data_IF_923697657224
#
_entry.id   IF_923697657224
#
_cell.length_a   1.000
_cell.length_b   1.000
_cell.length_c   1.000
_cell.angle_alpha   90.00
_cell.angle_beta   90.00
_cell.angle_gamma   90.00
#
_symmetry.space_group_name_H-M   'P 1'
#
loop_
_entity.id
_entity.type
_entity.pdbx_description
1 polymer ?
#
# COMPACT_ATOMS: atom_id res chain seq x y z
N UNK A 1 6.22 -43.68 -11.35
CA UNK A 1 6.41 -42.04 -11.59
C UNK A 1 6.95 -41.49 -10.79
N UNK A 2 6.39 -42.20 -9.04
CA UNK A 2 7.49 -41.26 -7.89
C UNK A 2 9.02 -41.65 -8.03
N UNK A 3 9.38 -43.01 -8.22
CA UNK A 3 10.20 -43.44 -8.01
C UNK A 3 11.84 -42.85 -9.43
N UNK A 4 11.28 -41.81 -9.38
CA UNK A 4 12.58 -41.14 -10.56
C UNK A 4 12.91 -40.04 -9.99
N UNK A 5 12.02 -39.27 -8.27
CA UNK A 5 12.17 -38.31 -7.98
C UNK A 5 13.66 -37.78 -7.48
N UNK A 6 14.40 -36.99 -7.72
CA UNK A 6 16.13 -37.18 -7.12
C UNK A 6 16.02 -36.16 -5.64
N UNK A 7 17.21 -36.27 -5.38
CA UNK A 7 16.90 -36.26 -3.45
C UNK A 7 16.43 -34.79 -3.70
N UNK A 8 16.96 -33.92 -4.74
CA UNK A 8 16.89 -32.50 -4.00
C UNK A 8 14.88 -31.53 -4.77
N UNK A 9 14.37 -32.51 -4.58
CA UNK A 9 12.95 -32.31 -5.08
C UNK A 9 11.98 -32.09 -4.08
N UNK A 10 11.66 -30.41 -3.04
CA UNK A 10 11.52 -30.46 -2.50
C UNK A 10 9.95 -30.18 -1.85
N UNK A 11 8.85 -30.02 -3.61
CA UNK A 11 8.18 -29.74 -3.96
C UNK A 11 7.45 -31.08 -4.48
N UNK A 12 5.90 -30.57 -3.83
CA UNK A 12 4.81 -31.68 -4.54
C UNK A 12 4.12 -31.63 -5.72
N UNK A 13 4.41 -30.67 -6.55
CA UNK A 13 4.24 -29.97 -8.09
C UNK A 13 4.21 -31.65 -8.84
N UNK A 14 2.81 -31.35 -9.40
CA UNK A 14 3.29 -32.95 -10.38
C UNK A 14 3.28 -33.22 -11.75
N UNK A 15 3.01 -31.43 -12.06
CA UNK A 15 4.48 -31.22 -13.30
C UNK A 15 5.69 -30.45 -13.34
N UNK A 16 6.47 -30.86 -14.38
CA UNK A 16 7.87 -30.63 -14.41
C UNK A 16 7.67 -29.81 -15.35
N UNK A 17 8.11 -28.61 -15.95
CA UNK A 17 8.14 -28.02 -16.88
C UNK A 17 10.27 -28.72 -17.80
N UNK A 18 10.03 -28.88 -18.89
CA UNK A 18 11.38 -29.80 -19.60
C UNK A 18 12.32 -28.14 -19.46
N UNK A 19 13.60 -28.87 -19.58
CA UNK A 19 14.84 -27.41 -19.20
C UNK A 19 15.01 -27.72 -21.19
N UNK A 20 15.41 -26.26 -21.61
CA UNK A 20 15.81 -26.56 -23.27
C UNK A 20 17.58 -27.06 -23.06
N UNK A 21 17.99 -26.49 -21.83
CA UNK A 21 19.46 -26.81 -21.79
C UNK A 21 20.14 -27.73 -21.25
N UNK A 22 18.94 -29.00 -21.69
CA UNK A 22 19.29 -30.24 -20.66
C UNK A 22 20.47 -31.06 -21.39
N UNK A 23 20.62 -31.30 -22.82
CA UNK A 23 22.09 -31.56 -22.98
C UNK A 23 23.09 -30.96 -22.59
N UNK A 24 22.84 -29.85 -22.12
CA UNK A 24 24.35 -29.54 -21.52
C UNK A 24 24.93 -29.40 -20.29
N UNK A 25 23.16 -29.20 -18.94
CA UNK A 25 23.10 -29.29 -17.80
C UNK A 25 23.41 -31.00 -17.31
N UNK A 26 22.69 -32.13 -18.45
CA UNK A 26 22.08 -32.99 -17.42
C UNK A 26 20.88 -32.79 -16.57
N UNK A 27 20.52 -32.02 -16.71
CA UNK A 27 18.85 -31.77 -15.99
C UNK A 27 17.68 -31.42 -16.87
N UNK A 28 17.05 -32.60 -17.09
CA UNK A 28 16.19 -32.29 -17.99
C UNK A 28 14.59 -32.08 -17.80
N UNK A 29 14.86 -31.24 -16.51
CA UNK A 29 13.25 -30.20 -15.77
C UNK A 29 13.92 -28.86 -14.86
N UNK A 30 12.97 -27.88 -15.27
CA UNK A 30 13.37 -27.02 -14.69
C UNK A 30 13.11 -26.76 -13.13
N UNK A 31 13.94 -26.84 -12.20
CA UNK A 31 13.42 -26.30 -10.78
C UNK A 31 13.20 -25.01 -10.59
N UNK A 32 12.04 -24.31 -11.21
CA UNK A 32 11.34 -23.15 -10.87
C UNK A 32 10.03 -23.68 -10.45
N UNK A 33 9.46 -22.37 -9.98
CA UNK A 33 8.04 -22.17 -9.07
C UNK A 33 6.79 -22.07 -10.43
N UNK A 34 6.12 -23.12 -10.91
CA UNK A 34 5.14 -23.31 -12.00
C UNK A 34 4.65 -21.63 -11.71
N UNK A 35 4.34 -20.98 -12.88
CA UNK A 35 3.91 -19.77 -13.08
C UNK A 35 4.78 -18.42 -12.91
N UNK A 36 6.49 -19.04 -13.04
CA UNK A 36 6.91 -17.60 -12.92
C UNK A 36 6.64 -16.98 -14.10
N UNK A 37 6.78 -15.07 -13.52
CA UNK A 37 6.85 -13.78 -14.22
C UNK A 37 5.03 -13.99 -14.51
N UNK A 38 4.23 -15.10 -14.65
CA UNK A 38 3.08 -15.05 -15.20
C UNK A 38 2.26 -13.77 -14.85
N UNK A 39 2.60 -13.63 -13.05
CA UNK A 39 1.80 -12.34 -12.37
C UNK A 39 1.83 -11.06 -13.17
N UNK A 40 3.61 -11.37 -13.30
CA UNK A 40 3.78 -9.84 -13.77
C UNK A 40 3.30 -9.71 -15.47
N UNK A 41 2.99 -10.18 -15.68
CA UNK A 41 2.12 -10.55 -17.33
C UNK A 41 0.92 -10.17 -17.42
N UNK A 42 0.03 -10.60 -16.41
CA UNK A 42 -1.08 -10.40 -16.23
C UNK A 42 -1.35 -8.65 -15.67
N UNK A 43 -0.18 -8.10 -14.99
CA UNK A 43 -0.68 -7.13 -14.13
C UNK A 43 -0.40 -5.95 -15.33
N UNK A 44 0.48 -6.18 -16.37
CA UNK A 44 0.60 -5.51 -17.13
C UNK A 44 -0.25 -5.16 -18.59
N UNK A 45 -0.63 -6.56 -18.43
CA UNK A 45 -1.63 -6.73 -19.52
C UNK A 45 -3.23 -6.46 -19.22
N UNK A 46 -3.58 -6.24 -17.84
CA UNK A 46 -4.68 -5.88 -17.07
C UNK A 46 -4.55 -4.22 -17.11
N UNK A 47 -3.59 -3.62 -17.06
CA UNK A 47 -3.27 -2.59 -16.94
C UNK A 47 -3.65 -1.51 -18.22
N UNK A 48 -3.19 -2.73 -19.43
CA UNK A 48 -3.45 -1.65 -21.03
C UNK A 48 -5.09 -2.20 -21.03
N UNK A 49 -5.27 -2.92 -21.01
CA UNK A 49 -7.31 -3.42 -20.97
C UNK A 49 -7.93 -2.44 -20.43
N UNK A 50 -7.87 -1.93 -19.33
CA UNK A 50 -8.26 -0.75 -18.27
C UNK A 50 -8.00 0.82 -18.98
N UNK A 51 -6.47 0.29 -20.45
CA UNK A 51 -6.81 2.01 -20.85
C UNK A 51 -5.47 2.32 -20.21
N UNK A 52 -4.82 2.17 -19.08
CA UNK A 52 -3.73 3.04 -18.48
C UNK A 52 -2.60 3.08 -19.27
N UNK A 53 -2.05 3.97 -19.47
CA UNK A 53 -1.20 4.26 -19.92
C UNK A 53 0.51 3.84 -19.76
N UNK A 54 0.55 2.54 -20.29
CA UNK A 54 1.56 1.75 -19.83
C UNK A 54 3.11 1.68 -21.18
N UNK A 55 2.34 2.61 -21.96
CA UNK A 55 4.09 3.08 -22.55
C UNK A 55 4.77 4.56 -21.94
N UNK A 56 4.05 5.25 -21.25
CA UNK A 56 4.57 6.17 -20.47
C UNK A 56 5.06 5.94 -18.97
N UNK A 57 3.91 5.34 -18.58
CA UNK A 57 4.64 4.52 -17.09
C UNK A 57 4.52 3.61 -17.19
N UNK A 58 5.69 2.59 -16.46
CA UNK A 58 5.58 1.16 -16.24
C UNK A 58 5.09 0.98 -15.29
N UNK A 59 3.50 0.32 -15.40
CA UNK A 59 2.71 -0.72 -14.44
C UNK A 59 3.40 -1.90 -14.12
N UNK A 60 4.04 -2.35 -12.57
CA UNK A 60 4.53 -3.58 -12.63
C UNK A 60 3.93 -4.06 -11.13
N UNK A 61 4.08 -5.52 -10.90
CA UNK A 61 3.08 -5.51 -9.48
C UNK A 61 3.97 -4.61 -8.10
N UNK A 62 5.44 -3.92 -8.34
CA UNK A 62 5.88 -3.27 -7.60
C UNK A 62 4.88 -1.86 -7.74
N UNK A 63 4.80 -1.66 -8.28
CA UNK A 63 3.69 -0.14 -9.05
C UNK A 63 2.10 -0.75 -7.69
N UNK A 64 1.94 -1.79 -7.67
CA UNK A 64 0.30 -2.22 -6.83
C UNK A 64 0.97 -2.21 -5.40
N UNK A 65 1.90 -2.69 -5.55
CA UNK A 65 2.93 -2.30 -3.75
C UNK A 65 2.76 -0.98 -3.64
N UNK A 66 3.28 -0.64 -4.13
CA UNK A 66 3.06 1.00 -3.67
C UNK A 66 2.47 1.84 -3.91
N UNK A 67 1.24 1.21 -4.66
CA UNK A 67 -0.11 2.02 -4.39
C UNK A 67 -0.62 1.73 -2.77
N UNK A 68 -0.96 0.37 -2.88
CA UNK A 68 -0.98 -0.47 -1.40
C UNK A 68 -0.51 0.41 -0.35
N UNK A 69 1.12 0.63 -0.38
CA UNK A 69 1.31 1.36 0.82
C UNK A 69 0.62 3.01 0.93
N UNK A 70 0.57 3.82 -0.24
CA UNK A 70 -0.13 4.70 -0.23
C UNK A 70 -1.10 5.15 0.74
N UNK A 71 -2.49 3.99 0.09
CA UNK A 71 -3.85 3.92 0.63
C UNK A 71 -3.95 3.55 1.78
N UNK A 72 -2.82 2.63 2.67
CA UNK A 72 -3.10 2.21 3.56
C UNK A 72 -2.36 3.28 4.63
N UNK A 73 -1.51 3.90 4.45
CA UNK A 73 -0.93 5.58 4.83
C UNK A 73 -2.46 6.31 5.14
N UNK A 74 -2.86 6.30 3.76
CA UNK A 74 -3.99 7.43 4.01
C UNK A 74 -5.37 6.89 4.37
N UNK A 75 -5.32 5.62 4.91
CA UNK A 75 -5.79 5.14 5.42
C UNK A 75 -6.30 5.35 7.11
N UNK A 76 -4.95 5.91 7.56
CA UNK A 76 -4.66 6.13 8.64
C UNK A 76 -3.86 4.93 9.67
N UNK A 77 -3.32 4.36 8.86
CA UNK A 77 -2.79 2.95 9.38
C UNK A 77 -1.51 3.15 10.08
N UNK A 78 -0.86 2.78 11.24
CA UNK A 78 -0.01 3.33 11.83
C UNK A 78 0.94 2.31 11.20
N UNK A 79 2.46 3.12 10.69
CA UNK A 79 3.58 3.12 10.46
C UNK A 79 4.04 1.60 10.55
N UNK A 80 3.96 1.01 11.71
CA UNK A 80 4.53 -0.41 12.19
C UNK A 80 3.64 -1.67 11.62
N UNK A 81 2.13 -1.14 11.38
CA UNK A 81 1.25 -1.68 11.05
C UNK A 81 1.61 -2.05 9.20
N UNK A 82 2.03 -0.83 8.88
CA UNK A 82 2.12 -0.69 7.16
C UNK A 82 3.17 -1.68 7.16
N UNK A 83 4.47 -1.64 8.04
CA UNK A 83 5.84 -2.45 8.05
C UNK A 83 5.63 -4.02 7.55
N UNK A 84 4.42 -4.39 8.60
CA UNK A 84 4.56 -5.46 8.92
C UNK A 84 3.50 -6.52 7.78
N UNK A 85 2.63 -5.51 7.23
CA UNK A 85 1.43 -5.76 6.36
C UNK A 85 2.11 -5.62 5.11
N UNK A 86 3.27 -4.70 4.37
CA UNK A 86 4.16 -4.79 3.38
C UNK A 86 5.54 -5.16 3.43
N UNK A 87 5.66 -5.43 4.34
CA UNK A 87 7.61 -6.49 4.72
C UNK A 87 8.18 -5.92 3.99
N UNK A 88 8.22 -4.33 4.66
CA UNK A 88 9.35 -3.47 4.91
C UNK A 88 10.21 -4.19 5.87
N UNK A 89 11.67 -3.38 6.34
CA UNK A 89 12.63 -3.90 6.86
C UNK A 89 12.54 -2.23 7.91
N UNK A 90 12.34 -1.23 7.47
CA UNK A 90 12.38 0.41 8.45
C UNK A 90 11.36 1.17 8.20
N UNK A 91 11.12 2.15 8.94
CA UNK A 91 9.93 3.12 8.91
C UNK A 91 10.18 3.81 7.29
N UNK A 92 11.95 4.03 7.62
CA UNK A 92 12.64 5.05 6.54
C UNK A 92 12.33 4.69 5.17
N UNK A 93 12.02 3.33 4.52
CA UNK A 93 11.69 2.94 3.13
C UNK A 93 10.47 3.12 3.12
N UNK A 94 9.42 3.97 4.05
CA UNK A 94 8.04 3.77 4.16
C UNK A 94 7.84 5.44 3.31
N UNK A 95 8.99 6.28 3.62
CA UNK A 95 8.84 7.66 3.75
C UNK A 95 8.64 7.91 2.14
N UNK A 96 9.25 7.30 0.72
CA UNK A 96 8.77 7.67 -0.68
C UNK A 96 7.17 7.57 -0.14
N UNK A 97 6.75 6.81 0.07
CA UNK A 97 5.09 6.74 0.02
C UNK A 97 3.86 7.97 0.67
N UNK A 98 4.53 8.08 1.81
CA UNK A 98 4.51 9.16 2.90
C UNK A 98 3.75 10.50 2.26
N UNK A 99 4.22 10.53 1.06
CA UNK A 99 4.21 11.85 0.18
C UNK A 99 3.04 12.31 0.26
N UNK A 100 2.66 13.09 1.13
CA UNK A 100 0.72 14.39 1.33
C UNK A 100 0.44 14.06 -0.30
N UNK A 101 -0.41 12.93 -0.42
CA UNK A 101 -1.28 13.95 -1.75
C UNK A 101 -1.77 15.00 -1.38
N UNK A 102 -2.21 16.08 -2.48
CA UNK A 102 -2.98 17.20 -2.02
C UNK A 102 -4.37 17.49 -1.40
N UNK A 103 -5.16 15.91 -1.83
CA UNK A 103 -6.64 15.67 -1.02
C UNK A 103 -5.93 15.26 -0.21
N UNK A 104 -5.02 14.87 0.98
CA UNK A 104 -4.65 14.68 2.15
C UNK A 104 -4.38 15.95 3.15
N UNK A 105 -3.35 16.69 2.41
CA UNK A 105 -3.01 18.36 2.75
C UNK A 105 -4.57 18.96 2.90
N UNK A 106 -5.41 18.58 2.08
CA UNK A 106 -6.47 19.37 2.11
C UNK A 106 -7.45 19.12 3.03
N UNK A 107 -7.38 17.91 3.41
CA UNK A 107 -8.03 16.70 4.67
C UNK A 107 -7.64 17.23 6.01
N UNK A 108 -5.97 17.55 6.38
CA UNK A 108 -5.72 18.00 7.18
C UNK A 108 -5.54 19.60 7.87
N UNK A 109 -5.51 20.09 6.54
CA UNK A 109 -6.53 21.81 6.70
C UNK A 109 -7.78 21.46 7.20
N UNK A 110 -8.69 20.77 6.44
CA UNK A 110 -10.17 21.15 6.99
C UNK A 110 -10.42 20.57 8.32
N UNK A 111 -9.63 19.12 8.73
CA UNK A 111 -9.63 18.94 9.86
C UNK A 111 -9.28 19.95 10.99
N UNK A 112 -8.17 20.45 10.50
CA UNK A 112 -7.58 21.51 11.88
C UNK A 112 -8.26 22.62 11.76
N UNK A 113 -9.21 23.62 10.49
CA UNK A 113 -9.92 24.45 10.71
C UNK A 113 -11.23 24.22 11.01
N UNK A 114 -11.70 23.05 11.04
CA UNK A 114 -13.22 22.79 12.16
C UNK A 114 -12.56 22.53 13.31
N UNK A 115 -12.21 22.21 13.73
CA UNK A 115 -10.85 21.95 15.32
C UNK A 115 -10.79 23.50 15.95
N UNK A 116 -10.67 24.17 14.93
CA UNK A 116 -10.08 25.79 15.64
C UNK A 116 -11.49 26.14 15.49
N UNK A 117 -12.77 26.17 15.02
CA UNK A 117 -13.93 26.85 14.72
C UNK A 117 -14.59 26.62 15.72
N UNK A 118 -14.54 24.89 16.08
CA UNK A 118 -15.26 24.35 17.08
C UNK A 118 -14.57 25.04 18.68
N UNK A 119 -13.27 25.16 19.11
CA UNK A 119 -13.12 25.60 19.99
C UNK A 119 -13.35 27.31 20.39
N UNK A 120 -13.20 27.62 18.90
CA UNK A 120 -13.55 29.43 18.67
C UNK A 120 -15.03 30.11 19.48
N UNK A 121 -16.25 28.78 18.74
CA UNK A 121 -17.47 29.12 19.06
C UNK A 121 -17.30 28.31 20.64
N UNK A 122 -16.66 27.97 21.63
CA UNK A 122 -16.94 27.41 23.23
C UNK A 122 -16.74 28.54 23.81
N UNK A 123 -15.59 28.95 23.34
CA UNK A 123 -14.77 30.47 23.90
C UNK A 123 -15.75 31.69 23.98
N UNK A 124 -16.20 32.22 22.76
CA UNK A 124 -17.22 33.03 22.42
C UNK A 124 -18.72 32.34 23.47
N UNK A 125 -18.91 31.40 23.37
CA UNK A 125 -20.24 31.23 24.49
C UNK A 125 -20.03 31.10 25.72
N UNK A 126 -18.28 31.12 25.98
CA UNK A 126 -18.31 31.11 27.59
C UNK A 126 -17.97 32.39 28.06
N UNK A 127 -17.61 33.41 27.55
CA UNK A 127 -17.24 35.18 27.65
C UNK A 127 -18.52 35.66 26.78
N UNK A 128 -19.50 35.09 26.51
CA UNK A 128 -20.79 35.73 26.13
C UNK A 128 -21.97 35.55 27.71
N UNK A 129 -21.39 34.83 28.21
CA UNK A 129 -22.39 34.28 29.53
C UNK A 129 -21.51 34.60 30.74
N UNK A 130 -20.08 35.20 31.00
CA UNK A 130 -19.92 35.88 31.92
C UNK A 130 -20.15 37.37 32.01
N UNK A 131 -20.23 38.35 30.51
CA UNK A 131 -20.78 39.25 30.64
C UNK A 131 -22.38 39.74 30.95
N UNK A 132 -23.15 38.34 30.50
CA UNK A 132 -24.41 38.40 30.85
C UNK A 132 -25.15 38.52 32.31
N UNK A 133 -23.91 37.92 33.27
CA UNK A 133 -24.09 37.65 34.37
C UNK A 133 -23.41 38.95 35.18
N UNK A 134 -23.21 39.93 34.93
CA UNK A 134 -22.17 41.13 35.82
C UNK A 134 -23.13 42.49 35.17
N UNK A 135 -24.11 42.64 33.97
CA UNK A 135 -25.21 43.33 33.77
C UNK A 135 -26.43 43.45 34.61
N UNK A 136 -26.95 42.00 35.89
CA UNK A 136 -27.79 41.93 36.57
C UNK A 136 -27.67 42.29 38.19
N UNK A 137 -26.96 43.36 38.50
CA UNK A 137 -26.70 43.68 40.54
C UNK A 137 -26.54 44.71 40.19
N UNK A 138 -26.90 45.91 39.30
CA UNK A 138 -27.36 47.25 39.68
C UNK A 138 -28.61 47.78 39.74
N UNK A 139 -29.59 47.42 41.09
CA UNK A 139 -30.81 48.53 41.00
C UNK A 139 -31.19 48.02 42.42
#
# INVERSE_FOLDING_TARGET
MLSKRTANIKTNRLSLTPNSDWLQTGIWYKNCPVGINQLSKWTSQGAEHIGLDTKKHKITNHSNRSSTVSNLSESGANLQEVIKITGHSSTESLKPYLKLSSQHHSHIIEKNTKGIFAVHNTTLHSTAIENSTTQKTDN
#
